data_IF_734163114327
#
_entry.id   IF_734163114327
#
_cell.length_a   1.000
_cell.length_b   1.000
_cell.length_c   1.000
_cell.angle_alpha   90.00
_cell.angle_beta   90.00
_cell.angle_gamma   90.00
#
_symmetry.space_group_name_H-M   'P 1'
#
loop_
_entity.id
_entity.type
_entity.pdbx_description
1 polymer ?
#
# COMPACT_ATOMS: atom_id res chain seq x y z
N UNK A 1 23.83 -14.56 -3.51
CA UNK A 1 24.09 -14.27 -4.70
C UNK A 1 24.05 -13.53 -6.02
N UNK A 2 22.64 -13.90 -6.22
CA UNK A 2 22.01 -13.44 -7.21
C UNK A 2 21.11 -12.02 -7.86
N UNK A 3 21.74 -11.19 -6.68
CA UNK A 3 21.07 -9.82 -6.67
C UNK A 3 22.13 -9.07 -6.81
N UNK A 4 23.15 -9.05 -7.13
CA UNK A 4 24.51 -8.37 -7.26
C UNK A 4 24.79 -7.43 -8.41
N UNK A 5 24.59 -6.16 -8.79
CA UNK A 5 24.75 -5.62 -9.93
C UNK A 5 26.51 -5.25 -10.00
N UNK A 6 27.03 -6.23 -10.85
CA UNK A 6 28.63 -5.82 -10.97
C UNK A 6 29.15 -4.59 -11.28
N UNK A 7 29.84 -4.11 -10.01
CA UNK A 7 30.54 -2.46 -9.57
C UNK A 7 31.27 -2.45 -10.82
N UNK A 8 31.20 -3.21 -12.21
CA UNK A 8 32.38 -2.88 -13.38
C UNK A 8 32.26 -1.36 -13.79
N UNK A 9 33.87 -0.81 -13.59
CA UNK A 9 34.05 0.72 -13.92
C UNK A 9 33.00 2.10 -12.95
N UNK A 10 33.49 1.67 -12.06
CA UNK A 10 33.05 2.71 -10.63
C UNK A 10 34.10 2.61 -9.93
N UNK A 11 34.83 3.82 -10.32
CA UNK A 11 36.35 3.79 -9.70
C UNK A 11 35.80 4.65 -7.96
N UNK A 12 36.00 3.31 -7.18
CA UNK A 12 35.91 3.43 -5.86
C UNK A 12 36.70 4.60 -5.20
N UNK A 13 36.83 5.25 -4.51
CA UNK A 13 37.37 5.91 -2.76
C UNK A 13 37.73 4.96 -1.65
N UNK A 14 38.82 4.40 -1.39
CA UNK A 14 38.47 4.04 -0.13
C UNK A 14 39.13 4.69 1.30
N UNK A 15 37.97 5.47 1.88
CA UNK A 15 38.23 6.82 3.16
C UNK A 15 38.08 5.41 4.16
N UNK A 16 39.28 5.20 4.75
CA UNK A 16 39.56 4.11 5.95
C UNK A 16 39.16 3.08 5.78
N UNK A 17 38.37 2.60 6.51
CA UNK A 17 37.81 0.73 6.12
C UNK A 17 36.89 0.95 5.12
N UNK A 18 36.13 1.72 4.40
CA UNK A 18 35.33 2.05 3.54
C UNK A 18 35.67 2.18 2.17
N UNK A 19 34.63 1.45 1.28
CA UNK A 19 34.95 1.71 -0.02
C UNK A 19 33.43 2.34 -1.01
N UNK A 20 34.02 3.68 -1.03
CA UNK A 20 32.62 4.65 -1.55
C UNK A 20 32.74 4.62 -3.03
N UNK A 21 31.33 4.47 -3.75
CA UNK A 21 31.40 4.57 -5.01
C UNK A 21 30.71 5.79 -5.65
N UNK A 22 30.30 6.30 -6.44
CA UNK A 22 29.41 7.07 -6.84
C UNK A 22 29.18 6.69 -8.29
N UNK A 23 27.65 6.86 -9.26
CA UNK A 23 27.97 7.21 -9.86
C UNK A 23 26.75 8.11 -10.92
N UNK A 24 26.49 8.48 -11.70
CA UNK A 24 25.70 9.94 -12.35
C UNK A 24 24.68 8.86 -12.73
N UNK A 25 23.01 8.58 -12.36
CA UNK A 25 22.06 8.26 -12.73
C UNK A 25 20.80 8.85 -13.57
N UNK A 26 20.78 8.94 -14.89
CA UNK A 26 20.37 9.42 -15.81
C UNK A 26 18.68 8.91 -15.65
N UNK A 27 17.55 9.59 -15.33
CA UNK A 27 16.71 9.08 -15.19
C UNK A 27 15.99 10.28 -16.44
N UNK A 28 15.08 9.07 -17.73
CA UNK A 28 14.84 9.28 -18.59
C UNK A 28 14.03 9.80 -18.66
N UNK A 29 12.90 9.01 -17.80
CA UNK A 29 10.94 9.48 -17.85
C UNK A 29 11.06 9.39 -16.57
N UNK A 30 9.98 9.90 -15.59
CA UNK A 30 9.17 9.59 -14.80
C UNK A 30 8.03 9.02 -14.96
N UNK A 31 7.27 7.74 -14.94
CA UNK A 31 5.80 6.92 -14.70
C UNK A 31 5.11 8.43 -14.11
N UNK A 32 4.12 9.26 -15.24
CA UNK A 32 2.53 9.77 -14.61
C UNK A 32 2.10 8.90 -13.83
N UNK A 33 1.84 8.82 -12.85
CA UNK A 33 0.62 7.80 -11.74
C UNK A 33 -0.61 8.56 -11.91
N UNK A 34 -1.30 7.87 -11.86
CA UNK A 34 -2.95 8.20 -11.95
C UNK A 34 -3.31 8.89 -11.03
N UNK A 35 -3.06 8.82 -9.43
CA UNK A 35 -2.72 10.06 -8.16
C UNK A 35 -2.20 11.23 -8.60
N UNK A 36 -2.05 11.50 -9.64
CA UNK A 36 -1.23 12.55 -9.49
C UNK A 36 -2.01 13.94 -10.18
N UNK A 37 -3.04 13.71 -10.81
CA UNK A 37 -4.02 14.19 -11.26
C UNK A 37 -5.65 13.94 -10.07
N UNK A 38 -5.44 13.06 -9.24
CA UNK A 38 -6.66 12.67 -8.30
C UNK A 38 -7.04 13.70 -7.47
N UNK A 39 -8.63 13.85 -7.08
CA UNK A 39 -9.26 14.95 -6.59
C UNK A 39 -8.38 15.29 -5.00
N UNK A 40 -8.09 16.18 -4.65
CA UNK A 40 -7.94 15.85 -3.24
C UNK A 40 -8.98 15.69 -1.89
N UNK A 41 -8.37 14.65 -1.56
CA UNK A 41 -9.72 13.96 -0.21
C UNK A 41 -9.22 14.77 0.60
N UNK A 42 -10.20 15.43 1.37
CA UNK A 42 -10.00 16.56 2.74
C UNK A 42 -11.08 16.46 3.78
N UNK A 43 -10.78 15.65 4.96
CA UNK A 43 -11.28 15.61 5.97
C UNK A 43 -12.70 16.32 6.49
N UNK A 44 -12.63 17.85 6.21
CA UNK A 44 -13.90 18.73 6.20
C UNK A 44 -14.98 18.06 4.94
N UNK A 45 -14.83 17.86 3.81
CA UNK A 45 -15.82 16.87 2.87
C UNK A 45 -16.32 15.79 3.45
N UNK A 46 -17.03 16.01 3.80
CA UNK A 46 -18.61 14.70 4.55
C UNK A 46 -18.60 13.66 3.33
N UNK A 47 -18.81 14.37 2.31
CA UNK A 47 -19.05 13.04 1.07
C UNK A 47 -18.19 12.49 0.56
N UNK A 48 -16.79 12.85 0.93
CA UNK A 48 -15.44 12.54 0.53
C UNK A 48 -14.99 11.23 1.26
N UNK A 49 -14.92 12.18 2.91
CA UNK A 49 -14.83 10.92 3.94
C UNK A 49 -16.01 9.05 3.63
N UNK A 50 -17.29 9.87 3.29
CA UNK A 50 -18.15 8.77 3.42
C UNK A 50 -17.91 8.00 2.18
N UNK A 51 -17.64 8.08 0.97
CA UNK A 51 -16.68 7.52 -0.13
C UNK A 51 -15.46 6.40 0.47
N UNK A 52 -14.75 7.39 1.44
CA UNK A 52 -13.57 6.40 1.83
C UNK A 52 -14.05 5.25 2.90
N UNK A 53 -14.88 5.87 3.29
CA UNK A 53 -15.30 4.34 4.68
C UNK A 53 -16.37 3.99 3.73
N UNK A 54 -16.78 4.12 2.57
CA UNK A 54 -17.22 3.27 1.93
C UNK A 54 -16.10 1.78 1.41
N UNK A 55 -15.04 2.33 0.59
CA UNK A 55 -14.03 1.74 0.21
C UNK A 55 -13.45 0.60 1.01
N UNK A 56 -13.12 1.04 2.75
CA UNK A 56 -12.84 0.91 3.43
C UNK A 56 -14.05 -0.77 4.18
N UNK A 57 -15.26 -0.65 4.19
CA UNK A 57 -16.27 -1.31 4.15
C UNK A 57 -16.15 -2.48 3.02
N UNK A 58 -16.06 -1.98 2.08
CA UNK A 58 -15.81 -2.64 0.85
C UNK A 58 -14.63 -3.92 1.29
N UNK A 59 -13.78 -3.91 1.17
CA UNK A 59 -12.52 -4.11 1.50
C UNK A 59 -12.34 -5.56 3.20
N UNK A 60 -12.92 -4.73 3.87
CA UNK A 60 -13.80 -5.71 5.19
C UNK A 60 -14.57 -6.84 4.48
N UNK A 61 -15.33 -6.51 4.22
CA UNK A 61 -16.37 -7.21 3.69
C UNK A 61 -15.49 -8.58 2.77
N UNK A 62 -14.72 -8.20 1.77
CA UNK A 62 -14.01 -9.41 0.62
C UNK A 62 -13.32 -9.85 1.42
N UNK A 63 -12.48 -8.90 2.43
CA UNK A 63 -11.72 -10.16 3.90
C UNK A 63 -12.62 -10.55 4.45
N UNK A 64 -13.50 -10.82 4.92
CA UNK A 64 -14.44 -11.63 6.24
C UNK A 64 -15.16 -12.91 5.06
N UNK A 65 -15.46 -12.39 3.63
CA UNK A 65 -15.46 -13.65 2.94
C UNK A 65 -14.61 -14.42 2.34
N UNK A 66 -13.03 -14.17 3.16
CA UNK A 66 -12.12 -14.04 2.29
C UNK A 66 -11.82 -14.48 0.60
N UNK A 67 -12.25 -13.48 -0.04
CA UNK A 67 -12.20 -13.07 -1.18
C UNK A 67 -11.10 -12.61 -2.01
N UNK A 68 -10.21 -13.67 -1.73
CA UNK A 68 -8.66 -12.71 -2.69
C UNK A 68 -8.88 -12.59 -3.96
N UNK A 69 -9.68 -12.97 -4.67
CA UNK A 69 -9.29 -12.12 -6.55
C UNK A 69 -10.47 -11.07 -5.92
N UNK A 70 -11.44 -11.00 -5.70
CA UNK A 70 -12.20 -9.38 -5.22
C UNK A 70 -10.80 -8.35 -4.82
N UNK A 71 -10.29 -8.88 -3.83
CA UNK A 71 -9.21 -7.86 -3.31
C UNK A 71 -7.66 -7.54 -4.19
N UNK A 72 -7.56 -8.87 -5.11
CA UNK A 72 -6.66 -8.21 -5.84
C UNK A 72 -7.19 -7.52 -6.93
N UNK A 73 -8.49 -7.72 -7.49
CA UNK A 73 -9.51 -6.59 -8.15
C UNK A 73 -9.47 -5.19 -7.11
N UNK A 74 -9.58 -4.92 -6.27
CA UNK A 74 -9.72 -3.51 -5.62
C UNK A 74 -8.53 -3.37 -5.76
N UNK A 75 -7.13 -4.26 -5.90
CA UNK A 75 -5.81 -3.40 -5.73
C UNK A 75 -5.21 -3.28 -7.03
N UNK A 76 -6.05 -3.87 -8.31
CA UNK A 76 -5.48 -3.45 -9.88
C UNK A 76 -4.84 -2.42 -10.41
N UNK A 77 -5.10 -1.10 -9.99
CA UNK A 77 -4.80 -0.49 -10.01
C UNK A 77 -3.05 0.03 -9.61
N UNK A 78 -3.08 -0.07 -7.95
CA UNK A 78 -2.04 -0.31 -7.19
C UNK A 78 -0.88 -1.14 -7.64
N UNK A 79 -0.97 -2.07 -8.29
CA UNK A 79 -0.40 -2.97 -8.45
C UNK A 79 -0.04 -2.70 -9.76
N UNK A 80 -0.38 -2.75 -10.64
CA UNK A 80 -0.03 -1.59 -12.09
C UNK A 80 0.70 -0.74 -11.97
N UNK A 81 0.30 0.68 -11.19
CA UNK A 81 1.41 1.75 -10.82
C UNK A 81 2.86 1.07 -10.09
N UNK A 82 2.86 -0.27 -8.83
CA UNK A 82 3.74 -0.53 -8.53
C UNK A 82 4.78 -1.15 -9.71
N UNK A 83 4.46 -2.10 -10.53
CA UNK A 83 5.68 -2.89 -11.90
C UNK A 83 5.47 -1.64 -12.63
N UNK A 84 4.93 -1.00 -12.84
CA UNK A 84 5.36 0.36 -13.74
C UNK A 84 6.43 1.12 -13.11
N UNK A 85 6.74 1.18 -12.00
CA UNK A 85 8.21 2.07 -11.05
C UNK A 85 9.52 1.50 -10.95
N UNK A 86 9.00 -0.09 -10.83
CA UNK A 86 9.87 -1.43 -10.72
C UNK A 86 10.29 -1.54 -12.84
N UNK A 87 9.85 -0.73 -13.37
CA UNK A 87 10.39 -1.11 -14.84
C UNK A 87 9.85 -2.30 -15.36
N UNK A 88 8.65 -3.18 -14.48
CA UNK A 88 8.14 -4.20 -14.86
C UNK A 88 9.12 -5.79 -14.80
N UNK A 89 10.38 -5.23 -13.75
CA UNK A 89 10.72 -6.69 -13.67
C UNK A 89 10.00 -7.09 -13.06
N UNK A 90 8.78 -6.82 -11.74
CA UNK A 90 8.10 -7.75 -11.34
C UNK A 90 6.88 -7.57 -12.01
N UNK A 91 5.85 -8.68 -11.83
CA UNK A 91 4.39 -8.45 -12.49
C UNK A 91 3.59 -7.95 -11.36
N UNK A 92 2.28 -7.19 -12.05
CA UNK A 92 1.53 -6.46 -10.96
C UNK A 92 1.22 -7.55 -9.83
N UNK A 93 0.81 -8.44 -10.19
CA UNK A 93 0.53 -9.78 -9.20
C UNK A 93 1.29 -10.14 -8.50
N UNK A 94 2.48 -10.21 -8.24
CA UNK A 94 3.79 -10.25 -7.32
C UNK A 94 3.62 -9.02 -6.49
N UNK A 95 3.34 -7.69 -6.79
CA UNK A 95 2.92 -6.73 -5.68
C UNK A 95 1.52 -6.85 -4.88
N UNK A 96 0.32 -7.37 -5.44
CA UNK A 96 -0.23 -8.02 -4.56
C UNK A 96 -0.45 -8.85 -3.85
N UNK A 97 0.54 -9.91 -4.01
CA UNK A 97 0.87 -11.08 -3.20
C UNK A 97 1.69 -10.20 -1.91
N UNK A 98 2.57 -9.48 -2.21
CA UNK A 98 3.32 -8.54 -1.37
C UNK A 98 2.24 -7.75 -0.33
N UNK A 99 0.99 -6.87 -0.25
CA UNK A 99 0.19 -6.92 0.32
C UNK A 99 -0.02 -7.99 1.70
N UNK A 100 -0.20 -8.84 0.88
CA UNK A 100 0.02 -10.12 2.17
C UNK A 100 -1.60 -10.89 2.75
N UNK A 101 -2.55 -10.40 1.98
CA UNK A 101 -3.41 -10.80 2.50
C UNK A 101 -4.09 -12.74 2.71
N UNK A 102 -4.01 -13.37 1.95
CA UNK A 102 -3.79 -15.16 1.70
C UNK A 102 -2.32 -15.21 2.96
N UNK A 103 -1.55 -14.69 2.91
CA UNK A 103 -0.16 -14.62 3.81
C UNK A 103 -0.65 -14.71 5.49
N UNK A 104 -1.15 -13.55 5.29
CA UNK A 104 -1.66 -13.34 6.76
C UNK A 104 -2.71 -13.75 7.66
N UNK A 105 -3.63 -14.32 6.79
CA UNK A 105 -4.78 -15.51 7.30
C UNK A 105 -4.26 -16.97 7.10
N UNK A 106 -3.19 -17.02 6.63
CA UNK A 106 -2.33 -18.46 6.68
C UNK A 106 -1.78 -18.30 7.88
N UNK A 107 -1.15 -17.03 8.51
CA UNK A 107 0.25 -17.14 9.56
C UNK A 107 -0.90 -17.95 10.49
N UNK A 108 -2.22 -17.63 11.15
CA UNK A 108 -2.49 -18.25 12.17
C UNK A 108 -3.53 -19.58 12.22
N UNK A 109 -4.09 -20.23 12.25
CA UNK A 109 -5.16 -21.61 12.64
C UNK A 109 -6.06 -20.35 12.65
N UNK A 110 -6.71 -19.54 13.25
CA UNK A 110 -7.73 -19.01 14.06
C UNK A 110 -7.54 -17.43 13.47
N UNK A 111 -6.73 -17.43 12.62
CA UNK A 111 -6.58 -15.62 11.72
C UNK A 111 -8.10 -15.45 11.20
N UNK A 112 -8.87 -14.49 12.06
CA UNK A 112 -9.68 -14.06 11.59
C UNK A 112 -9.99 -12.69 11.34
N UNK A 113 -11.11 -11.77 10.53
CA UNK A 113 -11.53 -10.20 10.65
C UNK A 113 -11.20 -9.73 11.68
N UNK A 114 -10.13 -8.65 12.45
CA UNK A 114 -10.53 -8.16 13.27
C UNK A 114 -11.67 -6.80 13.42
N UNK A 115 -13.02 -6.97 14.77
CA UNK A 115 -14.04 -6.07 13.86
C UNK A 115 -13.49 -4.77 14.38
N UNK A 116 -13.31 -3.60 13.12
CA UNK A 116 -13.57 -2.46 12.95
C UNK A 116 -14.06 -1.62 14.04
N UNK A 117 -13.47 -1.03 14.26
CA UNK A 117 -13.06 0.21 15.72
C UNK A 117 -14.25 1.65 15.36
N UNK A 118 -14.43 2.18 16.35
CA UNK A 118 -15.31 3.30 15.39
C UNK A 118 -14.66 4.18 14.33
N UNK A 119 -15.50 4.89 13.67
CA UNK A 119 -14.83 6.12 13.06
C UNK A 119 -13.85 6.77 13.51
N UNK A 120 -14.52 7.20 14.67
CA UNK A 120 -14.13 8.36 15.23
C UNK A 120 -12.60 8.26 15.89
N UNK A 121 -12.06 6.93 16.18
CA UNK A 121 -10.77 6.53 16.43
C UNK A 121 -9.57 6.14 15.52
N UNK A 122 -10.59 6.77 14.14
CA UNK A 122 -9.44 6.59 12.88
C UNK A 122 -9.06 8.28 12.46
N UNK A 123 -7.92 8.82 12.55
CA UNK A 123 -7.17 10.11 11.75
C UNK A 123 -7.28 9.82 9.97
N UNK A 124 -7.10 10.95 9.42
CA UNK A 124 -6.94 10.84 8.17
C UNK A 124 -5.30 11.43 7.81
N UNK A 125 -4.59 10.39 7.42
CA UNK A 125 -3.42 10.80 7.11
C UNK A 125 -3.59 10.94 5.88
N UNK A 126 -3.23 12.19 5.27
CA UNK A 126 -2.87 13.05 3.69
C UNK A 126 -1.18 13.19 3.43
N UNK A 127 -1.38 13.02 2.32
CA UNK A 127 -0.34 12.08 1.66
C UNK A 127 -0.38 13.35 -0.02
N UNK A 128 0.77 14.21 -0.37
CA UNK A 128 0.67 14.92 -1.78
C UNK A 128 -0.32 15.60 -1.71
N UNK A 129 -0.70 16.33 -1.12
CA UNK A 129 -1.54 17.41 -0.66
C UNK A 129 -3.07 16.89 -0.57
N UNK A 130 -3.11 15.56 -0.04
CA UNK A 130 -4.80 15.06 -0.11
C UNK A 130 -4.98 14.06 -1.24
N UNK A 131 -3.84 13.56 -2.32
CA UNK A 131 -4.46 12.71 -3.67
C UNK A 131 -3.82 11.50 -3.18
N UNK A 132 -3.50 10.99 -2.37
CA UNK A 132 -2.92 10.07 -1.24
C UNK A 132 -3.31 10.12 0.35
N UNK A 133 -4.71 9.63 0.47
CA UNK A 133 -4.91 9.60 2.25
C UNK A 133 -5.10 7.92 2.36
N UNK A 134 -4.83 8.17 3.88
CA UNK A 134 -5.67 6.60 4.41
C UNK A 134 -5.92 6.94 5.78
N UNK A 135 -6.51 5.90 6.44
CA UNK A 135 -7.12 5.85 7.91
C UNK A 135 -6.15 5.23 8.87
N UNK A 136 -5.47 6.03 9.72
CA UNK A 136 -4.58 5.20 10.71
C UNK A 136 -5.69 5.56 12.32
N UNK A 137 -5.62 4.70 13.23
CA UNK A 137 -5.39 4.75 14.76
C UNK A 137 -4.29 5.16 15.06
N UNK A 138 -4.03 5.76 16.75
CA UNK A 138 -3.02 5.91 17.48
C UNK A 138 -2.33 5.23 17.66
N UNK A 139 -2.11 3.87 17.25
CA UNK A 139 -0.73 2.85 17.03
C UNK A 139 -0.95 2.52 15.20
N UNK A 140 -1.42 3.69 14.88
CA UNK A 140 -1.02 3.43 13.12
C UNK A 140 -1.22 2.56 12.67
N UNK A 141 -2.56 1.94 12.90
CA UNK A 141 -3.68 1.05 12.24
C UNK A 141 -4.47 1.14 11.34
N UNK A 142 -4.77 0.73 10.22
CA UNK A 142 -6.03 1.21 9.19
C UNK A 142 -7.46 0.27 10.29
N UNK A 143 -8.01 0.50 9.72
CA UNK A 143 -9.50 -0.15 9.84
C UNK A 143 -9.66 -1.94 9.41
N UNK A 144 -8.39 -1.87 7.98
CA UNK A 144 -8.18 -3.44 7.61
C UNK A 144 -7.69 -4.02 8.65
N UNK A 145 -7.67 -4.59 9.70
CA UNK A 145 -6.55 -5.61 10.32
C UNK A 145 -7.33 -7.40 10.37
N UNK A 146 -6.48 -8.42 10.65
CA UNK A 146 -6.70 -9.43 10.81
C UNK A 146 -5.86 -9.50 12.04
N UNK A 147 -6.64 -10.64 12.71
CA UNK A 147 -6.06 -11.49 14.37
C UNK A 147 -6.19 -11.99 14.69
N UNK A 148 -5.72 -13.09 15.31
CA UNK A 148 -5.63 -14.42 16.19
C UNK A 148 -5.92 -14.20 17.73
N UNK A 149 -6.93 -14.71 18.29
CA UNK A 149 -6.91 -14.62 19.49
C UNK A 149 -5.75 -15.79 19.81
N UNK A 150 -5.93 -16.67 19.80
CA UNK A 150 -4.90 -17.44 20.91
C UNK A 150 -3.18 -17.30 20.17
N UNK A 151 -3.26 -16.71 19.40
CA UNK A 151 -1.71 -16.41 19.38
C UNK A 151 -1.48 -15.01 19.67
N UNK A 152 -2.64 -13.91 20.43
CA UNK A 152 -2.90 -12.47 20.85
C UNK A 152 -1.77 -11.61 19.69
N UNK A 153 -2.11 -11.76 18.48
CA UNK A 153 -1.41 -10.55 17.43
C UNK A 153 -2.79 -10.20 16.64
N UNK A 154 -2.34 -8.85 15.69
CA UNK A 154 -2.61 -8.48 15.27
C UNK A 154 -1.86 -7.56 13.91
N UNK A 155 -2.50 -8.11 13.12
CA UNK A 155 -1.70 -7.31 11.75
C UNK A 155 -2.89 -6.35 10.61
N UNK A 156 -2.22 -5.15 10.41
CA UNK A 156 -3.20 -4.46 9.80
C UNK A 156 -2.48 -3.58 8.11
N UNK A 157 -3.56 -3.79 6.91
CA UNK A 157 -2.80 -3.63 5.97
C UNK A 157 -3.20 -2.09 5.85
N UNK A 158 -2.28 -1.36 5.22
CA UNK A 158 -2.18 -0.24 4.75
C UNK A 158 -2.24 0.69 3.42
N UNK A 159 -3.52 0.27 3.03
CA UNK A 159 -3.72 0.84 1.88
C UNK A 159 -3.30 2.40 1.70
N UNK A 160 -2.70 2.79 0.37
CA UNK A 160 -3.24 4.09 0.19
C UNK A 160 -4.66 4.77 -0.88
N UNK A 161 -4.98 5.53 -0.21
CA UNK A 161 -6.91 5.72 -1.48
C UNK A 161 -6.16 6.89 -2.30
N UNK A 162 -6.73 7.16 -3.43
CA UNK A 162 -6.86 8.28 -4.29
C UNK A 162 -8.85 8.77 -4.95
N UNK A 163 -8.91 9.79 -4.91
CA UNK A 163 -10.24 9.85 -5.46
C UNK A 163 -9.56 10.35 -7.37
N UNK A 164 -10.29 9.49 -8.09
CA UNK A 164 -9.82 9.12 -9.03
C UNK A 164 -11.62 9.14 -10.06
N UNK A 165 -11.60 10.49 -11.11
CA UNK A 165 -12.63 10.02 -11.46
C UNK A 165 -14.02 10.09 -10.73
N UNK A 166 -13.92 10.80 -9.54
CA UNK A 166 -15.00 10.74 -8.99
C UNK A 166 -15.01 9.37 -7.55
N UNK A 167 -14.27 8.37 -7.91
CA UNK A 167 -14.26 7.50 -7.16
C UNK A 167 -12.98 6.92 -6.31
N UNK A 168 -13.36 6.49 -5.22
CA UNK A 168 -12.15 5.97 -4.06
C UNK A 168 -11.78 4.90 -4.92
N UNK A 169 -10.32 4.87 -5.09
CA UNK A 169 -9.59 3.65 -5.18
C UNK A 169 -8.19 3.34 -4.71
N UNK A 170 -8.04 1.81 -4.90
CA UNK A 170 -6.45 2.05 -3.85
C UNK A 170 -5.13 2.15 -5.39
N UNK A 171 -3.68 2.91 -4.46
CA UNK A 171 -3.16 3.25 -5.67
C UNK A 171 -1.82 3.47 -4.64
N UNK A 172 -0.56 3.74 -5.38
CA UNK A 172 0.30 3.52 -4.80
C UNK A 172 1.20 4.76 -3.61
#
# INVERSE_FOLDING_TARGET
AHHQTPLLNVGGETIGYTQAFSRPINIKTIPRWRWVDATPIREDNPEQMKQLYRAYNNLIELMEKRDFEGLKMAYSLSMREHAKADGYFSKPEDYYDMVGFEEKFNQWEDAEVEPRRDWSEYSLKSYMGGRLVRLEDTRSHSPLRIGSNKSNKIVSILPYFSMIDGRIVISR
#
